data_IF_473595894202
#
_entry.id   IF_473595894202
#
_cell.length_a   1.000
_cell.length_b   1.000
_cell.length_c   1.000
_cell.angle_alpha   90.00
_cell.angle_beta   90.00
_cell.angle_gamma   90.00
#
_symmetry.space_group_name_H-M   'P 1'
#
loop_
_entity.id
_entity.type
_entity.pdbx_description
1 polymer ?
#
# COMPACT_ATOMS: atom_id res chain seq x y z
N UNK A 1 27.93 -9.20 -52.10
CA UNK A 1 27.27 -10.50 -51.30
C UNK A 1 26.82 -9.81 -50.25
N UNK A 2 25.73 -9.15 -50.07
CA UNK A 2 24.96 -8.22 -48.96
C UNK A 2 24.34 -9.98 -48.24
N UNK A 3 24.86 -10.50 -46.80
CA UNK A 3 23.65 -11.25 -46.16
C UNK A 3 22.29 -10.40 -45.18
N UNK A 4 21.52 -10.39 -46.27
CA UNK A 4 20.22 -9.91 -45.42
C UNK A 4 19.98 -10.60 -44.05
N UNK A 5 19.99 -10.31 -43.17
CA UNK A 5 19.76 -11.07 -41.81
C UNK A 5 18.28 -9.92 -41.38
N UNK A 6 17.59 -10.49 -41.62
CA UNK A 6 16.18 -10.51 -41.23
C UNK A 6 16.16 -10.78 -40.07
N UNK A 7 16.01 -9.70 -38.74
CA UNK A 7 15.28 -10.92 -37.67
C UNK A 7 14.04 -11.26 -37.37
N UNK A 8 12.99 -12.06 -37.72
CA UNK A 8 11.95 -12.82 -37.70
C UNK A 8 11.44 -12.50 -35.96
N UNK A 9 10.38 -12.44 -36.48
CA UNK A 9 9.30 -11.67 -35.17
C UNK A 9 8.84 -12.51 -34.34
N UNK A 10 9.43 -12.81 -32.89
CA UNK A 10 8.41 -13.26 -31.83
C UNK A 10 7.43 -12.43 -30.86
N UNK A 11 7.51 -11.02 -31.32
CA UNK A 11 7.48 -10.30 -30.24
C UNK A 11 5.52 -9.55 -30.29
N UNK A 12 5.47 -9.73 -31.64
CA UNK A 12 4.13 -9.28 -32.26
C UNK A 12 2.59 -10.05 -31.52
N UNK A 13 3.06 -11.74 -31.31
CA UNK A 13 1.94 -12.60 -30.84
C UNK A 13 1.53 -12.12 -29.08
N UNK A 14 2.61 -12.18 -28.61
CA UNK A 14 2.75 -11.70 -27.06
C UNK A 14 1.95 -10.20 -27.20
N UNK A 15 1.74 -9.48 -27.60
CA UNK A 15 1.62 -8.19 -27.33
C UNK A 15 0.21 -7.90 -27.27
N UNK A 16 -0.86 -9.17 -28.07
CA UNK A 16 -2.20 -8.92 -28.14
C UNK A 16 -2.52 -10.35 -27.57
N UNK A 17 -2.45 -11.18 -26.98
CA UNK A 17 -2.69 -11.97 -25.87
C UNK A 17 -3.02 -11.29 -24.28
N UNK A 18 -1.75 -10.33 -24.13
CA UNK A 18 -1.35 -9.42 -23.17
C UNK A 18 -2.43 -8.35 -22.97
N UNK A 19 -2.66 -7.86 -24.23
CA UNK A 19 -3.82 -6.75 -24.41
C UNK A 19 -5.04 -6.93 -24.08
N UNK A 20 -5.97 -8.14 -24.15
CA UNK A 20 -7.21 -8.72 -24.08
C UNK A 20 -7.29 -8.58 -22.33
N UNK A 21 -6.59 -9.54 -22.01
CA UNK A 21 -6.26 -9.84 -20.40
C UNK A 21 -6.48 -8.69 -19.73
N UNK A 22 -5.25 -7.22 -20.00
CA UNK A 22 -5.61 -6.17 -19.62
C UNK A 22 -6.74 -5.36 -19.33
N UNK A 23 -7.56 -5.67 -20.60
CA UNK A 23 -8.25 -4.79 -21.08
C UNK A 23 -9.52 -5.13 -19.91
N UNK A 24 -9.38 -6.85 -19.91
CA UNK A 24 -10.65 -7.72 -19.37
C UNK A 24 -10.62 -7.29 -17.76
N UNK A 25 -9.49 -7.41 -17.15
CA UNK A 25 -8.90 -6.79 -15.68
C UNK A 25 -9.82 -5.65 -15.03
N UNK A 26 -9.00 -4.85 -16.24
CA UNK A 26 -9.82 -3.07 -15.84
C UNK A 26 -11.10 -3.11 -16.12
N UNK A 27 -11.64 -3.96 -17.15
CA UNK A 27 -13.37 -3.74 -16.83
C UNK A 27 -13.94 -4.23 -15.62
N UNK A 28 -13.30 -5.39 -15.18
CA UNK A 28 -13.83 -6.26 -14.05
C UNK A 28 -13.69 -5.37 -12.45
N UNK A 29 -12.40 -4.81 -12.94
CA UNK A 29 -12.30 -3.40 -11.75
C UNK A 29 -13.67 -2.30 -11.39
N UNK A 30 -13.89 -1.76 -12.83
CA UNK A 30 -14.74 -0.54 -13.26
C UNK A 30 -16.19 -0.90 -12.46
N UNK A 31 -16.47 -2.45 -13.04
CA UNK A 31 -17.55 -2.82 -12.88
C UNK A 31 -18.02 -3.13 -11.29
N UNK A 32 -17.01 -4.28 -10.57
CA UNK A 32 -16.86 -4.04 -9.52
C UNK A 32 -17.56 -3.08 -7.90
N UNK A 33 -16.12 -1.52 -8.46
CA UNK A 33 -16.50 -0.33 -8.03
C UNK A 33 -17.83 0.09 -7.90
N UNK A 34 -18.18 -0.01 -9.33
CA UNK A 34 -19.80 0.45 -9.56
C UNK A 34 -20.89 -0.27 -8.65
N UNK A 35 -20.67 -1.47 -8.77
CA UNK A 35 -20.96 -2.26 -8.53
C UNK A 35 -21.84 -2.12 -6.87
N UNK A 36 -20.30 -2.45 -6.15
CA UNK A 36 -20.15 -2.29 -4.70
C UNK A 36 -20.56 -0.91 -4.45
N UNK A 37 -20.73 0.53 -5.10
CA UNK A 37 -20.50 1.81 -4.57
C UNK A 37 -22.13 1.78 -4.58
N UNK A 38 -23.41 1.05 -5.72
CA UNK A 38 -24.28 1.26 -6.06
C UNK A 38 -25.10 -0.22 -4.66
N UNK A 39 -24.41 -0.93 -4.36
CA UNK A 39 -24.61 -1.43 -3.07
C UNK A 39 -24.75 -1.35 -1.96
N UNK A 40 -23.65 -0.18 -2.07
CA UNK A 40 -23.64 0.19 -0.49
C UNK A 40 -24.71 1.67 -0.53
N UNK A 41 -25.15 2.64 -1.20
CA UNK A 41 -26.06 3.78 -1.65
C UNK A 41 -27.49 2.59 -1.45
N UNK A 42 -27.49 1.44 -1.86
CA UNK A 42 -29.18 1.06 -1.64
C UNK A 42 -28.94 0.01 -0.55
N UNK A 43 -27.96 -0.16 0.25
CA UNK A 43 -28.07 -0.86 2.02
C UNK A 43 -28.04 0.45 2.77
N UNK A 44 -27.54 1.89 2.34
CA UNK A 44 -28.16 3.18 3.08
C UNK A 44 -29.11 3.34 3.17
N UNK A 45 -29.66 3.36 1.91
CA UNK A 45 -31.25 3.76 1.58
C UNK A 45 -32.62 2.84 2.66
N UNK A 46 -32.06 1.80 2.55
CA UNK A 46 -33.09 0.54 3.06
C UNK A 46 -32.76 0.90 4.58
N UNK A 47 -31.39 1.19 5.51
CA UNK A 47 -31.04 1.14 6.70
C UNK A 47 -31.85 2.73 7.16
N UNK A 48 -32.36 3.60 5.62
CA UNK A 48 -32.98 4.79 6.57
C UNK A 48 -34.49 4.31 6.50
N UNK A 49 -34.73 3.30 5.50
CA UNK A 49 -36.12 3.15 5.24
C UNK A 49 -36.48 2.61 6.59
N UNK A 50 -35.76 1.39 6.89
CA UNK A 50 -36.05 0.39 8.27
C UNK A 50 -36.01 1.21 9.52
N UNK A 51 -35.53 2.67 9.36
CA UNK A 51 -36.03 3.13 10.86
C UNK A 51 -36.89 3.36 11.26
N UNK A 52 -38.01 3.33 10.39
CA UNK A 52 -39.55 3.76 10.67
C UNK A 52 -40.10 2.04 11.31
N UNK A 53 -39.46 1.14 11.40
CA UNK A 53 -39.59 -0.23 11.58
C UNK A 53 -39.19 -0.54 12.88
N UNK A 54 -38.85 -0.17 13.79
CA UNK A 54 -38.30 -0.96 15.02
C UNK A 54 -36.77 -1.54 15.80
N UNK A 55 -36.56 -1.13 14.32
CA UNK A 55 -34.88 -1.90 14.60
C UNK A 55 -34.42 -1.45 15.56
N UNK A 56 -33.46 -2.13 16.88
CA UNK A 56 -32.36 -1.13 17.47
C UNK A 56 -31.16 -0.34 17.11
N UNK A 57 -31.20 -0.02 16.12
CA UNK A 57 -30.10 0.81 15.21
C UNK A 57 -30.22 1.69 15.72
N UNK A 58 -29.37 2.70 16.25
CA UNK A 58 -29.39 4.15 16.22
C UNK A 58 -28.03 4.67 15.40
N UNK A 59 -28.81 5.26 14.64
CA UNK A 59 -27.88 6.08 13.23
C UNK A 59 -27.15 7.40 13.86
N UNK A 60 -27.19 8.19 14.82
CA UNK A 60 -26.37 9.31 15.47
C UNK A 60 -25.80 8.60 16.28
N UNK A 61 -25.78 7.75 16.63
CA UNK A 61 -24.69 6.73 17.75
C UNK A 61 -23.66 6.37 16.81
N UNK A 62 -23.81 5.89 15.34
CA UNK A 62 -22.93 4.83 14.53
C UNK A 62 -22.48 5.67 13.97
N UNK A 63 -22.53 6.77 12.86
CA UNK A 63 -22.58 7.64 11.64
C UNK A 63 -21.61 8.89 12.15
N UNK A 64 -21.49 9.93 13.46
CA UNK A 64 -20.56 10.32 13.68
C UNK A 64 -19.30 10.29 14.15
N UNK A 65 -19.14 9.11 15.23
CA UNK A 65 -17.56 8.57 15.47
C UNK A 65 -17.01 8.05 14.42
N UNK A 66 -17.60 7.50 13.11
CA UNK A 66 -17.13 7.01 12.25
C UNK A 66 -16.54 7.99 10.89
N UNK A 67 -17.56 8.80 11.17
CA UNK A 67 -17.14 10.14 9.56
C UNK A 67 -15.79 10.61 10.53
N UNK A 68 -16.05 10.95 11.56
CA UNK A 68 -14.59 11.21 12.26
C UNK A 68 -13.77 10.47 12.22
N UNK A 69 -13.66 9.97 12.63
CA UNK A 69 -12.00 8.80 11.88
C UNK A 69 -12.00 9.09 10.65
N UNK A 70 -12.58 8.56 9.98
CA UNK A 70 -12.31 9.08 8.01
C UNK A 70 -11.84 10.43 7.95
N UNK A 71 -12.78 11.19 8.59
CA UNK A 71 -12.46 12.63 8.02
C UNK A 71 -10.33 12.72 9.21
N UNK A 72 -10.22 12.12 10.22
CA UNK A 72 -8.96 12.34 10.61
C UNK A 72 -7.86 11.31 10.30
N UNK A 73 -8.31 10.41 9.27
CA UNK A 73 -7.70 9.69 8.46
C UNK A 73 -6.48 9.98 7.56
N UNK A 74 -7.94 11.35 6.44
CA UNK A 74 -7.61 12.02 5.72
C UNK A 74 -6.56 13.27 6.11
N UNK A 75 -6.66 13.77 7.22
CA UNK A 75 -5.36 14.66 7.82
C UNK A 75 -4.21 14.18 8.28
N UNK A 76 -4.17 12.96 8.97
CA UNK A 76 -3.01 11.92 9.40
C UNK A 76 -1.99 12.35 8.13
N UNK A 77 -2.91 11.40 6.92
CA UNK A 77 -2.35 11.28 5.57
C UNK A 77 -1.38 12.33 4.98
N UNK A 78 -3.00 13.19 5.14
CA UNK A 78 -1.74 15.04 4.76
C UNK A 78 -0.57 15.22 5.29
N UNK A 79 -0.57 14.78 6.75
CA UNK A 79 -0.01 15.50 7.54
C UNK A 79 1.72 14.92 7.55
N UNK A 80 1.80 13.28 7.15
CA UNK A 80 2.66 12.44 6.93
C UNK A 80 3.11 12.23 5.49
N UNK A 81 2.27 13.10 4.80
CA UNK A 81 2.53 13.41 3.24
C UNK A 81 3.15 14.71 3.47
N UNK A 82 3.19 15.47 3.92
CA UNK A 82 3.55 17.05 4.05
C UNK A 82 4.95 16.62 4.72
N UNK A 83 5.27 16.11 5.98
CA UNK A 83 6.44 16.03 6.66
C UNK A 83 7.51 15.12 5.82
N UNK A 84 6.59 14.34 4.85
CA UNK A 84 7.75 13.36 3.96
C UNK A 84 8.22 14.18 3.13
N UNK A 85 7.19 15.03 2.83
CA UNK A 85 8.07 16.33 1.75
C UNK A 85 9.29 17.41 2.31
N UNK A 86 8.13 17.55 3.21
CA UNK A 86 9.30 18.93 4.00
C UNK A 86 10.35 18.47 5.56
N UNK A 87 10.75 17.77 5.97
CA UNK A 87 11.01 17.20 6.99
C UNK A 87 11.38 15.94 7.01
N UNK A 88 11.76 14.70 6.30
CA UNK A 88 12.26 13.32 6.18
C UNK A 88 12.30 13.09 7.45
N UNK A 89 13.38 13.73 8.24
CA UNK A 89 13.64 12.87 9.27
C UNK A 89 12.84 12.66 10.27
N UNK A 90 12.17 13.85 10.80
CA UNK A 90 11.16 13.84 11.60
C UNK A 90 9.77 12.71 11.29
N UNK A 91 9.54 12.49 9.98
CA UNK A 91 8.35 11.57 9.17
C UNK A 91 8.78 10.33 9.80
N UNK A 92 10.28 9.87 9.25
CA UNK A 92 10.85 8.59 9.52
C UNK A 92 10.75 8.30 11.33
N UNK A 93 11.34 9.34 12.07
CA UNK A 93 11.67 9.63 13.80
C UNK A 93 10.16 9.16 14.38
N UNK A 94 8.90 10.03 13.79
CA UNK A 94 7.57 9.93 14.03
C UNK A 94 6.72 8.39 13.78
N UNK A 95 7.05 8.13 12.72
CA UNK A 95 6.78 6.92 12.27
C UNK A 95 6.89 5.40 13.16
N UNK A 96 8.20 5.59 13.06
CA UNK A 96 8.99 4.46 13.64
C UNK A 96 8.84 4.25 15.23
N UNK A 97 8.55 5.40 16.17
CA UNK A 97 9.01 5.54 17.54
C UNK A 97 7.62 6.03 17.87
N UNK A 98 6.57 6.66 17.41
CA UNK A 98 5.29 7.10 17.68
C UNK A 98 4.55 5.44 17.31
N UNK A 99 4.37 5.85 15.90
CA UNK A 99 4.22 4.13 14.94
C UNK A 99 3.62 2.84 16.61
N UNK A 100 4.44 2.54 17.26
CA UNK A 100 3.95 0.87 17.78
C UNK A 100 3.65 1.62 19.08
N UNK A 101 3.76 2.51 19.76
CA UNK A 101 2.77 3.39 21.02
C UNK A 101 1.23 3.56 20.66
N UNK A 102 1.04 4.30 19.52
CA UNK A 102 -0.37 4.46 19.19
C UNK A 102 -1.03 2.76 18.88
N UNK A 103 0.03 1.71 17.93
CA UNK A 103 -0.77 0.28 17.73
C UNK A 103 -0.79 -0.09 19.20
N UNK A 104 -0.02 -0.32 20.35
CA UNK A 104 -0.05 -0.88 21.52
C UNK A 104 -1.47 0.24 22.12
N UNK A 105 -1.79 1.07 22.47
CA UNK A 105 -2.75 1.85 22.61
C UNK A 105 -4.12 1.38 21.90
N UNK A 106 -4.09 1.13 20.82
CA UNK A 106 -5.11 0.66 20.22
C UNK A 106 -5.53 -0.87 20.78
N UNK A 107 -4.55 -1.63 20.68
CA UNK A 107 -4.56 -3.03 21.66
C UNK A 107 -5.00 -2.56 22.72
N UNK A 108 -5.14 -1.85 23.61
CA UNK A 108 -5.66 -1.83 24.96
C UNK A 108 -6.95 -0.82 24.85
N UNK A 109 -7.34 -0.46 23.86
CA UNK A 109 -8.52 0.14 23.94
C UNK A 109 -9.26 -0.76 23.48
N UNK A 110 -9.12 -1.99 22.36
CA UNK A 110 -9.68 -2.93 22.23
C UNK A 110 -10.01 -4.39 23.07
N UNK A 111 -9.41 -4.30 24.06
CA UNK A 111 -9.44 -5.42 25.08
C UNK A 111 -10.16 -4.69 25.89
N UNK A 112 -10.24 -2.88 26.66
CA UNK A 112 -11.31 -2.69 27.45
C UNK A 112 -12.23 -2.36 26.87
N UNK A 113 -12.86 -2.41 25.55
CA UNK A 113 -14.18 -3.05 25.10
C UNK A 113 -14.57 -4.16 25.59
N UNK A 114 -14.31 -4.98 25.91
CA UNK A 114 -14.83 -6.27 26.56
C UNK A 114 -15.49 -7.05 26.27
N UNK A 115 -15.19 -6.90 24.56
CA UNK A 115 -15.64 -8.24 23.72
C UNK A 115 -15.45 -8.86 22.91
N UNK A 116 -15.71 -10.33 22.50
CA UNK A 116 -15.32 -11.20 22.37
C UNK A 116 -14.04 -10.89 20.77
N UNK A 117 -14.45 -10.20 19.95
CA UNK A 117 -13.83 -9.96 19.16
C UNK A 117 -13.31 -8.81 19.11
N UNK A 118 -13.13 -8.39 19.93
CA UNK A 118 -12.19 -7.17 20.72
C UNK A 118 -10.67 -7.19 21.37
N UNK A 119 -11.09 -8.54 22.11
CA UNK A 119 -10.03 -9.20 23.01
C UNK A 119 -9.08 -9.77 21.79
N UNK A 120 -9.46 -10.68 21.14
CA UNK A 120 -8.90 -11.27 19.64
C UNK A 120 -8.14 -10.07 19.41
N UNK A 121 -8.55 -9.24 18.71
CA UNK A 121 -7.73 -8.16 17.72
C UNK A 121 -7.05 -7.04 18.40
N UNK A 122 -7.45 -7.24 19.75
CA UNK A 122 -6.51 -6.10 21.01
C UNK A 122 -5.36 -6.83 20.80
N UNK A 123 -5.37 -8.37 21.97
CA UNK A 123 -4.34 -8.85 21.82
C UNK A 123 -3.44 -8.68 20.77
N UNK A 124 -3.70 -9.31 19.93
CA UNK A 124 -3.19 -9.02 18.13
C UNK A 124 -2.31 -7.56 18.23
N UNK A 125 -3.31 -6.47 18.32
CA UNK A 125 -2.93 -4.86 18.13
C UNK A 125 -1.67 -5.04 19.17
N UNK A 126 -1.62 -5.40 20.23
CA UNK A 126 -0.89 -5.26 21.52
C UNK A 126 0.71 -6.11 21.13
N UNK A 127 0.53 -7.17 20.75
CA UNK A 127 1.45 -8.12 19.90
C UNK A 127 2.44 -6.95 18.94
N UNK A 128 1.58 -6.69 17.72
CA UNK A 128 2.32 -6.07 16.60
C UNK A 128 2.81 -4.85 17.41
N UNK A 129 2.18 -4.36 18.35
CA UNK A 129 2.39 -2.79 18.10
C UNK A 129 4.00 -3.06 19.17
N UNK A 130 4.11 -4.21 19.95
CA UNK A 130 5.74 -5.24 20.70
C UNK A 130 6.81 -5.09 19.72
N UNK A 131 6.32 -6.12 18.34
CA UNK A 131 6.93 -6.13 17.50
C UNK A 131 7.44 -4.70 16.54
N UNK A 132 6.47 -4.00 16.23
CA UNK A 132 7.22 -2.69 15.47
C UNK A 132 7.91 -2.27 16.50
N UNK A 133 7.97 -1.92 18.23
CA UNK A 133 9.34 -1.09 18.36
C UNK A 133 10.49 -2.38 18.42
N UNK A 134 10.09 -3.48 18.79
CA UNK A 134 11.36 -3.97 18.39
C UNK A 134 12.46 -3.81 17.04
N UNK A 135 11.09 -4.09 16.41
CA UNK A 135 11.85 -3.74 14.47
C UNK A 135 12.02 -2.05 14.52
N UNK A 136 11.85 -1.22 15.13
CA UNK A 136 12.07 -0.12 14.94
C UNK A 136 13.59 0.20 15.58
N UNK A 137 13.81 -0.59 16.97
CA UNK A 137 15.24 -0.29 17.53
C UNK A 137 16.13 -1.25 16.82
N UNK A 138 15.85 -2.64 16.29
CA UNK A 138 17.03 -3.27 15.57
C UNK A 138 17.23 -2.60 13.81
N UNK A 139 15.84 -1.67 12.96
CA UNK A 139 16.32 -0.68 12.12
C UNK A 139 17.15 0.85 12.52
N UNK A 140 17.16 0.84 13.68
CA UNK A 140 17.50 2.51 13.82
C UNK A 140 18.74 2.62 12.98
N UNK A 141 19.87 2.20 13.04
CA UNK A 141 21.08 2.06 12.25
C UNK A 141 20.64 2.44 10.88
N UNK A 142 19.81 2.48 9.87
CA UNK A 142 19.60 2.29 8.72
C UNK A 142 18.73 3.54 8.61
N UNK A 143 18.44 4.72 9.32
CA UNK A 143 17.41 5.68 9.19
C UNK A 143 18.32 6.94 8.80
N UNK A 144 19.54 7.20 9.13
CA UNK A 144 20.12 7.86 7.76
C UNK A 144 20.06 8.03 6.41
N UNK A 145 20.48 6.35 5.86
CA UNK A 145 20.28 6.08 4.69
C UNK A 145 19.43 6.64 4.10
N UNK A 146 18.28 6.04 4.77
CA UNK A 146 16.58 5.80 4.68
C UNK A 146 15.93 7.67 4.72
N UNK A 147 16.46 8.51 5.19
CA UNK A 147 16.55 10.24 5.49
C UNK A 147 17.03 10.78 4.28
N UNK A 148 18.23 10.19 3.91
CA UNK A 148 18.69 10.42 2.86
C UNK A 148 17.73 10.57 1.36
N UNK A 149 17.80 9.02 1.30
CA UNK A 149 17.21 8.58 -0.36
C UNK A 149 15.52 9.29 -0.21
N UNK A 150 15.15 9.50 0.78
CA UNK A 150 13.58 10.00 0.94
C UNK A 150 13.67 11.76 0.80
N UNK A 151 14.39 11.96 1.24
CA UNK A 151 15.06 13.72 0.88
C UNK A 151 15.52 13.85 -0.52
N UNK A 152 16.37 13.57 -1.43
CA UNK A 152 16.65 12.97 -2.66
C UNK A 152 15.14 13.07 -3.21
N UNK A 153 14.68 12.21 -3.01
CA UNK A 153 13.44 11.70 -3.88
C UNK A 153 12.40 13.03 -3.80
N UNK A 154 12.26 13.98 -2.97
CA UNK A 154 11.28 14.56 -2.49
C UNK A 154 11.70 15.92 -3.24
N UNK A 155 12.61 15.93 -3.23
CA UNK A 155 13.54 17.50 -4.17
C UNK A 155 12.85 18.03 -5.35
N UNK A 156 12.05 17.22 -5.86
CA UNK A 156 10.95 17.17 -7.19
C UNK A 156 9.79 16.82 -7.48
N UNK A 157 8.43 17.53 -6.61
CA UNK A 157 7.62 17.26 -6.23
C UNK A 157 6.88 17.99 -7.88
N UNK A 158 6.89 17.64 -9.20
CA UNK A 158 6.09 18.66 -9.99
C UNK A 158 4.84 18.62 -9.62
N UNK A 159 4.19 20.18 -9.57
CA UNK A 159 2.74 20.07 -9.22
C UNK A 159 1.62 19.36 -9.51
N UNK A 160 1.87 18.90 -10.94
CA UNK A 160 0.83 17.60 -11.26
C UNK A 160 0.91 16.01 -10.68
N UNK A 161 1.93 16.29 -10.26
CA UNK A 161 1.98 14.72 -8.90
C UNK A 161 1.78 15.25 -7.56
N UNK A 162 1.61 16.06 -6.86
CA UNK A 162 0.84 16.28 -6.39
C UNK A 162 -0.64 16.76 -6.39
N UNK A 163 -1.03 16.95 -7.22
CA UNK A 163 -2.68 16.87 -7.78
C UNK A 163 -3.23 15.42 -7.70
N UNK A 164 -2.52 14.85 -8.43
CA UNK A 164 -2.84 13.24 -8.73
C UNK A 164 -3.09 12.58 -6.99
N UNK A 165 -2.21 12.56 -6.58
CA UNK A 165 -2.25 12.68 -4.93
C UNK A 165 -3.13 13.00 -4.09
N UNK A 166 -3.71 14.13 -4.10
CA UNK A 166 -4.40 15.09 -3.94
C UNK A 166 -6.12 14.30 -4.37
N UNK A 167 -6.26 14.40 -5.21
CA UNK A 167 -7.15 13.37 -6.06
C UNK A 167 -7.53 12.21 -5.62
N UNK A 168 -6.50 11.51 -5.55
CA UNK A 168 -6.43 10.06 -5.22
C UNK A 168 -6.99 10.30 -3.60
N UNK A 169 -6.55 10.92 -2.89
CA UNK A 169 -6.84 10.67 -1.19
C UNK A 169 -7.96 11.33 -1.14
N UNK A 170 -8.90 12.41 -2.01
CA UNK A 170 -10.32 12.94 -1.98
C UNK A 170 -11.06 11.56 -2.47
N UNK A 171 -10.74 11.02 -3.53
CA UNK A 171 -11.66 9.53 -4.37
C UNK A 171 -11.36 8.62 -3.21
N UNK A 172 -10.35 8.45 -2.45
CA UNK A 172 -10.68 6.98 -1.07
C UNK A 172 -11.19 7.64 0.06
N UNK A 173 -11.14 9.35 0.54
CA UNK A 173 -12.40 9.31 1.52
C UNK A 173 -13.45 9.61 1.25
N UNK A 174 -14.30 10.14 0.04
CA UNK A 174 -15.56 9.76 -0.28
C UNK A 174 -15.91 8.49 -0.16
N UNK A 175 -14.73 7.58 -1.52
CA UNK A 175 -15.35 5.63 -1.40
C UNK A 175 -15.51 5.58 0.37
N UNK A 176 -14.57 5.21 1.01
CA UNK A 176 -14.84 4.99 1.64
C UNK A 176 -15.99 5.92 2.54
N UNK A 177 -15.90 6.86 2.65
CA UNK A 177 -17.65 7.63 3.36
C UNK A 177 -18.83 6.80 2.85
N UNK A 178 -18.97 6.59 1.07
CA UNK A 178 -19.95 5.86 0.92
C UNK A 178 -20.03 4.05 1.16
N UNK A 179 -18.99 3.91 1.17
CA UNK A 179 -19.19 2.58 2.31
C UNK A 179 -19.68 2.37 3.59
N UNK A 180 -19.28 2.80 4.54
CA UNK A 180 -19.40 3.44 5.86
C UNK A 180 -21.25 3.44 5.79
N UNK A 181 -21.47 4.29 4.59
CA UNK A 181 -22.50 4.37 4.76
C UNK A 181 -23.94 2.96 4.76
N UNK A 182 -23.52 2.32 3.69
CA UNK A 182 -23.79 0.90 3.56
C UNK A 182 -23.25 0.11 4.32
N UNK A 183 -22.53 0.10 5.40
CA UNK A 183 -22.34 -0.94 6.83
C UNK A 183 -23.00 -0.46 7.63
N UNK A 184 -23.38 0.73 7.81
CA UNK A 184 -24.36 1.53 8.75
C UNK A 184 -25.47 0.72 8.39
N UNK A 185 -26.06 0.77 6.93
CA UNK A 185 -27.36 0.48 6.52
C UNK A 185 -27.30 -1.27 6.96
N UNK A 186 -26.58 -1.83 6.70
CA UNK A 186 -26.65 -3.58 6.85
C UNK A 186 -26.51 -4.28 7.81
N UNK A 187 -25.90 -2.74 9.10
CA UNK A 187 -25.86 -3.43 10.50
C UNK A 187 -27.22 -2.96 11.46
N UNK A 188 -28.00 -1.77 10.50
CA UNK A 188 -29.33 -1.70 10.25
C UNK A 188 -30.31 -3.05 10.64
N UNK A 189 -30.25 -3.52 9.78
CA UNK A 189 -30.79 -4.69 9.45
C UNK A 189 -30.54 -6.42 9.76
N UNK A 190 -29.00 -6.32 10.39
CA UNK A 190 -28.41 -7.01 11.05
C UNK A 190 -28.77 -8.75 10.59
N UNK A 191 -28.93 -8.93 9.58
CA UNK A 191 -29.14 -10.05 9.25
C UNK A 191 -28.19 -11.19 8.80
N UNK A 192 -27.70 -12.61 8.83
CA UNK A 192 -26.84 -13.48 8.17
C UNK A 192 -26.10 -13.00 6.84
N UNK A 193 -27.34 -12.86 5.71
CA UNK A 193 -27.01 -11.70 4.35
C UNK A 193 -25.99 -10.51 4.52
N UNK A 194 -26.56 -10.00 5.58
CA UNK A 194 -26.25 -8.34 5.82
C UNK A 194 -24.52 -8.53 6.16
N UNK A 195 -24.01 -9.52 7.53
CA UNK A 195 -23.05 -10.08 7.30
C UNK A 195 -21.85 -10.06 6.18
N UNK A 196 -22.93 -11.04 5.27
CA UNK A 196 -21.83 -11.52 4.12
C UNK A 196 -21.82 -10.05 3.21
N UNK A 197 -22.70 -9.46 2.80
CA UNK A 197 -22.65 -7.98 2.33
C UNK A 197 -21.15 -7.14 2.60
N UNK A 198 -21.59 -6.81 3.99
CA UNK A 198 -20.18 -6.16 4.24
C UNK A 198 -19.25 -6.45 4.52
N UNK A 199 -18.72 -8.06 4.79
CA UNK A 199 -17.29 -8.91 3.92
C UNK A 199 -16.85 -8.61 2.59
N UNK A 200 -17.59 -8.67 1.75
CA UNK A 200 -17.69 -8.10 0.32
C UNK A 200 -17.20 -6.87 0.13
N UNK A 201 -17.89 -5.73 0.70
CA UNK A 201 -17.73 -4.81 0.75
C UNK A 201 -16.44 -4.09 0.82
N UNK A 202 -15.96 -5.07 2.53
CA UNK A 202 -14.90 -5.02 2.90
C UNK A 202 -13.58 -5.50 1.69
N UNK A 203 -13.94 -6.82 1.49
CA UNK A 203 -12.91 -6.91 0.13
C UNK A 203 -12.84 -6.06 -1.31
N UNK A 204 -14.10 -5.60 -1.43
CA UNK A 204 -13.80 -4.54 -2.26
C UNK A 204 -13.13 -3.15 -2.09
N UNK A 205 -13.27 -2.72 -1.08
CA UNK A 205 -12.53 -1.61 -0.32
C UNK A 205 -11.19 -2.01 -0.45
N UNK A 206 -10.67 -3.09 0.92
CA UNK A 206 -8.95 -3.43 -0.09
C UNK A 206 -8.46 -3.41 -0.82
N UNK A 207 -9.07 -3.92 -2.12
CA UNK A 207 -8.83 -4.15 -3.20
C UNK A 207 -8.98 -2.86 -4.13
N UNK A 208 -9.66 -1.78 -4.04
CA UNK A 208 -10.09 -0.94 -4.47
C UNK A 208 -8.94 0.24 -4.00
N UNK A 209 -8.66 0.47 -3.01
CA UNK A 209 -7.48 1.04 -1.77
C UNK A 209 -6.53 0.67 -2.44
N UNK A 210 -5.36 -0.90 -2.52
CA UNK A 210 -4.59 -1.05 -3.30
C UNK A 210 -4.63 -0.53 -4.61
N UNK A 211 -5.65 -0.46 -5.69
CA UNK A 211 -5.19 0.03 -6.85
C UNK A 211 -5.20 1.12 -7.13
N UNK A 212 -5.91 2.43 -6.03
CA UNK A 212 -5.85 3.92 -6.01
C UNK A 212 -4.38 4.19 -5.14
N UNK A 213 -3.99 3.27 -4.35
CA UNK A 213 -2.34 3.68 -4.19
C UNK A 213 -1.61 3.23 -5.16
N UNK A 214 -1.21 2.22 -5.87
CA UNK A 214 -0.56 1.47 -6.66
C UNK A 214 -0.42 2.45 -8.31
N UNK A 215 -2.25 3.31 -8.52
CA UNK A 215 -2.00 4.38 -9.80
C UNK A 215 -1.12 5.66 -9.28
N UNK A 216 -1.21 5.78 -7.99
CA UNK A 216 -0.55 6.77 -7.70
C UNK A 216 0.73 6.78 -7.75
N UNK A 217 1.22 5.07 -7.32
CA UNK A 217 2.55 5.01 -7.19
C UNK A 217 3.08 4.77 -8.77
N UNK A 218 2.73 4.54 -9.99
CA UNK A 218 3.05 4.21 -11.11
C UNK A 218 2.70 5.90 -11.86
N UNK A 219 1.93 6.93 -11.19
CA UNK A 219 1.81 8.11 -11.97
C UNK A 219 3.31 9.03 -11.47
N UNK A 220 3.46 8.98 -10.06
CA UNK A 220 4.23 9.35 -9.67
C UNK A 220 5.62 9.04 -9.77
N UNK A 221 5.73 7.63 -10.05
CA UNK A 221 7.15 7.52 -10.72
C UNK A 221 7.25 7.29 -11.80
N UNK A 222 6.42 7.74 -12.78
CA UNK A 222 6.80 7.66 -14.39
C UNK A 222 6.97 8.84 -14.47
N UNK A 223 6.33 10.07 -13.95
CA UNK A 223 7.08 11.63 -13.69
C UNK A 223 8.28 11.90 -13.14
N UNK A 224 8.65 11.65 -12.23
CA UNK A 224 10.19 10.90 -11.44
C UNK A 224 11.10 10.56 -12.50
N UNK A 225 10.50 9.37 -13.08
CA UNK A 225 11.97 8.53 -13.87
C UNK A 225 11.86 9.35 -14.83
N UNK A 226 10.98 10.14 -15.74
CA UNK A 226 10.82 11.23 -16.72
C UNK A 226 11.85 12.14 -16.53
N UNK A 227 12.32 12.79 -15.21
CA UNK A 227 12.88 13.62 -14.77
C UNK A 227 14.27 13.47 -14.82
N UNK A 228 14.18 12.34 -14.13
CA UNK A 228 15.60 11.73 -13.96
C UNK A 228 16.19 11.49 -15.02
N UNK A 229 15.54 10.78 -16.38
CA UNK A 229 15.92 10.35 -17.46
C UNK A 229 16.28 11.20 -18.85
N UNK A 230 15.37 12.12 -19.10
CA UNK A 230 15.15 13.03 -20.06
C UNK A 230 14.95 14.65 -19.77
N UNK A 231 14.17 14.99 -18.64
CA UNK A 231 14.57 16.42 -18.36
C UNK A 231 13.84 17.57 -18.87
N UNK A 232 12.67 17.30 -19.81
CA UNK A 232 12.24 17.99 -20.91
C UNK A 232 10.58 18.03 -20.28
N UNK A 233 10.74 18.95 -20.28
CA UNK A 233 9.50 19.47 -20.21
C UNK A 233 7.74 19.79 -21.27
N UNK A 234 7.53 18.11 -21.92
CA UNK A 234 6.64 17.44 -22.87
C UNK A 234 5.30 17.47 -22.52
N UNK A 235 4.15 17.89 -23.43
CA UNK A 235 3.33 17.84 -23.23
C UNK A 235 2.59 16.75 -22.17
N UNK A 236 3.08 16.60 -20.67
CA UNK A 236 2.72 15.87 -20.23
C UNK A 236 1.59 15.40 -19.47
N UNK A 237 0.19 16.32 -19.60
CA UNK A 237 -0.75 16.18 -19.07
C UNK A 237 -1.63 15.08 -19.54
N UNK A 238 -1.66 15.14 -21.23
CA UNK A 238 -2.06 14.21 -22.25
C UNK A 238 -1.46 12.90 -22.09
N UNK A 239 -0.68 12.80 -22.43
CA UNK A 239 0.53 11.93 -21.96
C UNK A 239 1.08 11.43 -20.49
N UNK A 240 0.38 11.68 -19.42
CA UNK A 240 0.46 10.98 -18.24
C UNK A 240 -1.27 10.22 -18.39
N UNK A 241 -2.26 11.01 -18.73
CA UNK A 241 -3.96 10.48 -18.49
C UNK A 241 -3.66 9.32 -19.63
N UNK A 242 -3.15 9.59 -20.89
CA UNK A 242 -2.92 8.30 -21.55
C UNK A 242 -2.11 7.06 -21.26
N UNK A 243 -1.49 6.92 -20.33
CA UNK A 243 -0.41 6.21 -19.89
C UNK A 243 -1.15 5.70 -18.48
N UNK A 244 -1.59 6.93 -17.89
CA UNK A 244 -2.63 5.67 -16.43
C UNK A 244 -3.64 5.23 -17.02
N UNK A 245 -4.33 5.47 -18.03
CA UNK A 245 -5.30 4.80 -18.82
C UNK A 245 -4.78 3.34 -19.03
N UNK A 246 -4.28 3.49 -20.03
CA UNK A 246 -3.37 2.15 -20.75
C UNK A 246 -2.80 1.22 -19.30
N UNK A 247 -2.23 1.74 -18.51
CA UNK A 247 -1.91 1.01 -16.96
C UNK A 247 -2.74 0.21 -16.28
N UNK A 248 -3.86 0.73 -16.32
CA UNK A 248 -4.86 0.42 -15.22
C UNK A 248 -5.00 -1.31 -15.13
N UNK A 249 -5.12 -2.12 -16.27
CA UNK A 249 -5.03 -3.36 -16.25
C UNK A 249 -4.19 -4.07 -15.71
N UNK A 250 -2.80 -3.57 -15.75
CA UNK A 250 -1.70 -4.17 -14.95
C UNK A 250 -1.67 -3.48 -13.49
N UNK A 251 -2.08 -2.37 -13.23
CA UNK A 251 -2.20 -1.67 -11.84
C UNK A 251 -2.90 -2.82 -11.31
N UNK A 252 -4.72 -2.84 -12.13
CA UNK A 252 -5.68 -3.24 -10.93
C UNK A 252 -5.25 -5.33 -10.44
N UNK A 253 -4.07 -5.86 -11.16
CA UNK A 253 -3.36 -7.28 -11.31
C UNK A 253 -2.75 -7.15 -10.54
N UNK A 254 -1.62 -6.25 -10.41
CA UNK A 254 -0.60 -6.06 -9.22
C UNK A 254 -0.98 -5.99 -8.32
N UNK A 255 -2.06 -4.66 -7.72
CA UNK A 255 -2.71 -5.09 -6.52
C UNK A 255 -3.34 -5.86 -5.86
N UNK A 256 -3.71 -6.81 -6.86
CA UNK A 256 -3.64 -8.56 -5.80
C UNK A 256 -2.26 -9.27 -5.44
N UNK A 257 -1.67 -8.90 -6.51
CA UNK A 257 -0.38 -10.16 -7.02
C UNK A 257 0.71 -9.37 -5.88
N UNK A 258 0.72 -8.40 -6.19
CA UNK A 258 1.85 -7.99 -4.86
C UNK A 258 1.89 -7.93 -3.63
N UNK A 259 0.70 -7.44 -3.05
CA UNK A 259 0.31 -8.00 -1.38
C UNK A 259 -0.11 -9.62 -0.77
N UNK A 260 -0.17 -10.02 -1.87
CA UNK A 260 -0.38 -12.10 -1.74
C UNK A 260 1.12 -12.72 -1.81
N UNK A 261 1.92 -12.35 -2.91
CA UNK A 261 3.02 -12.64 -2.58
C UNK A 261 3.86 -11.94 -1.44
N UNK A 262 3.64 -10.45 -0.67
CA UNK A 262 4.13 -10.30 0.54
C UNK A 262 3.70 -10.86 1.58
N UNK A 263 2.46 -11.40 1.58
CA UNK A 263 1.86 -12.36 2.51
C UNK A 263 2.54 -13.59 2.75
N UNK A 264 2.61 -13.86 1.20
CA UNK A 264 3.09 -15.65 1.30
C UNK A 264 4.97 -15.32 2.00
N UNK A 265 5.61 -14.59 1.28
CA UNK A 265 6.81 -14.25 1.94
C UNK A 265 6.94 -14.02 3.28
N UNK A 266 5.94 -12.96 3.82
CA UNK A 266 5.86 -13.03 5.25
C UNK A 266 5.62 -14.43 6.03
N UNK A 267 4.52 -14.77 5.58
CA UNK A 267 4.24 -16.17 5.99
C UNK A 267 5.59 -17.30 6.12
N UNK A 268 6.23 -17.31 5.03
CA UNK A 268 7.42 -18.11 4.55
C UNK A 268 8.50 -18.04 5.67
N UNK A 269 8.82 -16.94 6.15
CA UNK A 269 9.79 -16.31 7.16
C UNK A 269 9.52 -16.34 8.16
N UNK A 270 8.35 -16.50 8.90
CA UNK A 270 7.83 -16.62 10.32
C UNK A 270 7.86 -18.05 10.53
N UNK A 271 7.27 -18.88 9.84
CA UNK A 271 7.69 -20.79 9.87
C UNK A 271 8.96 -20.74 10.01
N UNK A 272 9.79 -20.32 9.10
CA UNK A 272 11.40 -20.72 8.97
C UNK A 272 11.98 -20.20 10.22
N UNK A 273 11.29 -19.07 10.56
CA UNK A 273 11.93 -18.49 12.22
C UNK A 273 12.06 -19.63 13.03
N UNK A 274 10.26 -20.46 13.56
CA UNK A 274 9.56 -20.94 14.03
C UNK A 274 10.54 -22.40 13.95
N UNK A 275 10.67 -22.90 12.85
CA UNK A 275 11.12 -24.49 12.46
C UNK A 275 12.74 -24.58 12.67
N UNK A 276 12.99 -24.08 13.83
CA UNK A 276 14.60 -23.58 14.71
C UNK A 276 14.65 -25.20 15.28
N UNK A 277 15.62 -25.93 14.70
CA UNK A 277 16.38 -27.06 15.38
C UNK A 277 15.91 -27.89 15.99
N UNK A 278 14.47 -28.84 15.48
CA UNK A 278 13.57 -29.34 16.26
C UNK A 278 13.19 -30.62 15.46
N UNK A 279 12.79 -30.57 14.23
CA UNK A 279 12.14 -31.04 13.10
C UNK A 279 12.63 -31.24 11.45
N UNK A 280 12.98 -32.25 10.78
CA UNK A 280 13.76 -32.72 9.86
C UNK A 280 12.34 -32.11 9.19
N UNK A 281 11.44 -32.45 9.28
CA UNK A 281 9.94 -32.79 8.64
C UNK A 281 9.32 -30.92 8.05
N UNK A 282 9.93 -30.10 9.17
CA UNK A 282 9.41 -29.05 9.21
C UNK A 282 10.64 -27.89 8.39
N UNK A 283 11.80 -28.54 7.96
CA UNK A 283 12.51 -27.96 7.17
C UNK A 283 12.70 -28.00 5.76
N UNK A 284 12.46 -29.44 5.33
CA UNK A 284 12.05 -29.70 4.42
C UNK A 284 10.44 -28.39 3.48
N UNK A 285 9.73 -28.34 4.34
CA UNK A 285 8.55 -27.53 4.12
C UNK A 285 9.35 -26.24 3.83
N UNK A 286 10.00 -26.10 5.15
CA UNK A 286 10.41 -24.29 4.90
C UNK A 286 11.20 -23.95 4.24
N UNK A 287 12.12 -24.75 3.14
CA UNK A 287 12.95 -25.09 2.30
C UNK A 287 11.94 -24.74 1.08
N UNK A 288 11.16 -25.63 0.72
CA UNK A 288 10.22 -25.69 -0.27
C UNK A 288 9.46 -24.27 -0.54
N UNK A 289 8.86 -23.46 0.46
CA UNK A 289 8.24 -22.38 0.99
C UNK A 289 9.13 -21.12 0.43
N UNK A 290 10.43 -21.47 1.09
CA UNK A 290 10.79 -20.42 0.72
C UNK A 290 11.14 -20.38 -0.76
N UNK A 291 11.46 -21.43 -1.56
CA UNK A 291 11.89 -21.44 -2.71
C UNK A 291 10.84 -20.91 -3.80
N UNK A 292 9.66 -21.23 -3.49
CA UNK A 292 7.94 -20.86 -3.56
C UNK A 292 8.41 -19.00 -3.64
N UNK A 293 8.75 -18.60 -2.42
CA UNK A 293 8.45 -17.38 -2.31
C UNK A 293 9.47 -16.52 -3.01
N UNK A 294 10.90 -17.05 -3.10
CA UNK A 294 11.65 -16.49 -3.43
C UNK A 294 11.62 -16.61 -5.55
N UNK A 295 10.90 -17.28 -5.98
CA UNK A 295 10.22 -17.24 -7.73
C UNK A 295 8.69 -16.25 -7.65
N UNK A 296 7.85 -16.51 -6.10
CA UNK A 296 7.05 -15.37 -6.24
C UNK A 296 7.44 -13.68 -6.43
N UNK A 297 8.51 -13.70 -5.67
CA UNK A 297 9.12 -12.18 -5.45
C UNK A 297 9.69 -11.12 -7.38
N UNK A 298 10.36 -12.62 -7.64
CA UNK A 298 10.83 -11.82 -9.45
C UNK A 298 9.40 -12.02 -9.85
N UNK A 299 8.23 -12.53 -9.95
CA UNK A 299 6.72 -12.60 -10.56
C UNK A 299 6.05 -11.23 -9.96
N UNK A 300 6.22 -10.87 -8.89
CA UNK A 300 5.58 -9.98 -8.63
C UNK A 300 6.35 -8.57 -7.41
N UNK A 301 6.83 -7.76 -7.47
CA UNK A 301 7.73 -6.70 -6.45
C UNK A 301 6.92 -5.22 -6.85
N UNK A 302 7.01 -4.14 -5.69
CA UNK A 302 6.79 -3.08 -6.01
C UNK A 302 7.36 -2.55 -6.77
N UNK A 303 8.86 -2.54 -7.56
CA UNK A 303 9.84 -1.58 -8.51
C UNK A 303 9.11 -2.08 -9.72
N UNK A 304 8.27 -3.13 -10.03
CA UNK A 304 7.53 -3.28 -11.44
C UNK A 304 7.00 -2.40 -11.98
N UNK A 305 6.20 -1.99 -10.78
CA UNK A 305 4.97 -0.78 -11.02
C UNK A 305 5.91 0.52 -11.66
N UNK A 306 6.92 1.13 -11.43
CA UNK A 306 7.92 1.96 -12.09
C UNK A 306 7.91 1.41 -13.94
N UNK A 307 8.16 0.29 -13.98
CA UNK A 307 8.24 -0.31 -15.25
C UNK A 307 6.61 -0.46 -15.87
N UNK A 308 5.86 -0.66 -15.29
CA UNK A 308 4.54 -0.63 -16.07
C UNK A 308 4.30 0.71 -16.27
N UNK A 309 4.47 1.92 -15.35
CA UNK A 309 4.45 3.21 -16.34
C UNK A 309 5.16 3.47 -17.14
N UNK A 310 6.11 3.61 -17.38
CA UNK A 310 7.29 3.69 -18.01
C UNK A 310 7.62 2.78 -19.63
N UNK A 311 7.40 1.34 -19.47
CA UNK A 311 7.59 0.75 -20.71
C UNK A 311 6.32 -0.08 -20.70
N UNK A 312 5.12 0.47 -20.19
CA UNK A 312 3.53 -0.19 -20.04
C UNK A 312 3.77 -1.53 -20.67
N UNK A 313 4.54 -2.84 -19.78
CA UNK A 313 4.74 -3.81 -19.42
C UNK A 313 3.18 -4.48 -18.45
N UNK A 314 3.05 -5.73 -18.53
CA UNK A 314 2.20 -6.42 -17.70
C UNK A 314 3.45 -6.79 -15.97
N UNK A 315 2.73 -6.73 -15.22
CA UNK A 315 3.39 -6.79 -13.64
C UNK A 315 4.54 -7.46 -13.34
N UNK A 316 4.05 -8.90 -14.50
CA UNK A 316 4.67 -9.94 -14.09
C UNK A 316 6.21 -10.04 -14.79
N UNK A 317 6.16 -9.26 -16.31
CA UNK A 317 7.53 -9.08 -16.98
C UNK A 317 7.84 -7.67 -16.49
N UNK A 318 7.13 -6.76 -15.66
CA UNK A 318 7.85 -5.65 -14.97
C UNK A 318 8.59 -5.94 -13.73
N UNK A 319 8.19 -6.62 -13.03
CA UNK A 319 8.81 -7.12 -12.17
C UNK A 319 10.41 -8.11 -12.36
N UNK A 320 9.89 -8.99 -13.17
CA UNK A 320 11.45 -9.67 -13.60
C UNK A 320 12.06 -8.67 -13.75
N UNK A 321 11.92 -8.17 -15.03
CA UNK A 321 12.84 -6.93 -15.60
C UNK A 321 13.56 -5.95 -14.71
N UNK A 322 12.78 -5.34 -13.69
CA UNK A 322 13.21 -4.53 -12.62
C UNK A 322 14.02 -5.27 -11.95
N UNK A 323 13.87 -6.24 -11.77
CA UNK A 323 14.55 -7.43 -10.52
C UNK A 323 15.88 -7.55 -11.18
N UNK A 324 15.96 -7.97 -12.59
CA UNK A 324 17.23 -8.42 -13.09
C UNK A 324 17.59 -7.18 -13.17
N UNK A 325 17.56 -6.20 -13.44
CA UNK A 325 18.17 -4.63 -13.72
C UNK A 325 18.83 -4.59 -12.16
N UNK A 326 17.75 -4.92 -11.21
CA UNK A 326 19.13 -4.26 -9.65
C UNK A 326 20.37 -5.45 -9.46
N UNK A 327 19.87 -6.77 -10.20
CA UNK A 327 20.84 -7.68 -10.18
C UNK A 327 22.19 -7.53 -10.48
N UNK A 328 22.00 -6.94 -11.84
CA UNK A 328 23.06 -6.39 -12.90
C UNK A 328 23.73 -5.48 -12.32
N UNK A 329 23.39 -4.07 -11.50
CA UNK A 329 23.43 -3.37 -11.14
C UNK A 329 24.38 -3.83 -9.82
N UNK A 330 24.19 -4.46 -9.04
CA UNK A 330 24.69 -5.10 -7.97
C UNK A 330 23.84 -4.33 -6.33
N UNK A 331 22.78 -4.54 -6.67
CA UNK A 331 22.20 -3.06 -5.78
C UNK A 331 20.82 -4.21 -4.91
N UNK A 332 20.90 -5.46 -5.21
CA UNK A 332 20.32 -6.42 -4.37
C UNK A 332 20.37 -6.27 -2.85
N UNK A 333 21.14 -6.25 -2.59
CA UNK A 333 21.97 -5.53 -0.79
C UNK A 333 21.58 -4.13 -0.68
N UNK A 334 21.52 -3.26 -1.35
CA UNK A 334 20.80 -1.75 -0.97
C UNK A 334 19.66 -1.70 -0.78
N UNK A 335 18.73 -2.80 -1.80
CA UNK A 335 17.10 -2.59 -1.59
C UNK A 335 17.00 -3.37 -0.89
N UNK A 336 17.15 -4.61 -0.15
CA UNK A 336 17.27 -4.72 1.18
C UNK A 336 17.02 -4.38 2.64
N UNK A 337 18.29 -3.28 1.97
CA UNK A 337 18.15 -1.92 3.21
C UNK A 337 17.35 -1.26 3.10
N UNK A 338 16.66 -0.77 2.23
CA UNK A 338 15.48 0.28 2.04
C UNK A 338 14.59 0.38 3.04
N UNK A 339 14.25 1.46 4.12
CA UNK A 339 13.15 1.25 4.54
C UNK A 339 12.15 1.93 4.25
N UNK A 340 11.97 2.36 3.01
CA UNK A 340 10.89 3.37 2.82
C UNK A 340 9.18 2.11 2.81
N UNK A 341 9.31 0.73 2.51
CA UNK A 341 8.15 -0.41 2.42
C UNK A 341 7.89 -0.28 4.26
N UNK A 342 8.42 -0.18 4.42
CA UNK A 342 8.66 -0.63 6.03
C UNK A 342 8.07 0.64 6.72
N UNK A 343 8.52 1.99 6.40
CA UNK A 343 8.09 3.35 6.51
C UNK A 343 6.69 3.84 6.58
N UNK A 344 6.34 3.28 5.32
CA UNK A 344 5.01 3.79 4.61
C UNK A 344 3.83 2.66 5.71
N UNK A 345 4.38 1.49 5.86
CA UNK A 345 3.56 0.14 6.62
C UNK A 345 3.55 1.02 8.02
N UNK A 346 4.57 1.62 8.92
CA UNK A 346 4.66 2.28 10.10
C UNK A 346 3.41 3.31 9.81
N UNK A 347 3.86 3.95 9.27
CA UNK A 347 2.95 5.58 8.82
C UNK A 347 1.41 5.06 8.80
N UNK A 348 0.89 4.04 8.02
CA UNK A 348 -0.29 3.16 8.11
C UNK A 348 -1.34 2.62 8.66
N UNK A 349 -0.34 1.39 9.99
CA UNK A 349 -0.61 1.24 11.02
C UNK A 349 -1.24 2.24 12.18
N UNK A 350 -0.17 3.50 12.05
CA UNK A 350 -0.26 4.83 13.03
C UNK A 350 -1.42 5.33 12.33
N UNK A 351 -2.06 5.52 11.68
CA UNK A 351 -3.03 6.56 11.05
C UNK A 351 -4.51 5.51 11.53
N UNK A 352 -4.15 4.45 10.66
CA UNK A 352 -5.16 3.26 11.39
C UNK A 352 -5.30 3.25 12.57
N UNK A 353 -4.09 2.99 13.60
CA UNK A 353 -4.30 3.56 15.05
C UNK A 353 -5.16 4.29 15.64
N UNK A 354 -4.93 5.84 14.87
CA UNK A 354 -5.78 6.67 15.81
C UNK A 354 -6.50 6.95 15.22
N UNK A 355 -7.34 6.54 14.16
CA UNK A 355 -8.45 6.50 13.63
C UNK A 355 -9.13 5.21 14.57
N UNK A 356 -8.71 4.37 14.94
CA UNK A 356 -9.48 3.41 15.66
C UNK A 356 -9.64 4.06 17.04
N UNK A 357 -8.34 4.68 17.87
CA UNK A 357 -8.65 5.46 18.89
C UNK A 357 -9.65 6.25 19.22
N UNK A 358 -9.58 7.60 18.40
CA UNK A 358 -10.98 8.20 18.01
C UNK A 358 -12.16 7.55 17.85
N UNK A 359 -12.53 6.95 16.99
CA UNK A 359 -13.76 6.55 17.09
C UNK A 359 -14.24 5.63 17.65
N UNK A 360 -13.73 4.65 18.00
CA UNK A 360 -13.96 3.74 18.92
C UNK A 360 -13.84 4.46 20.68
N UNK A 361 -13.11 5.15 21.15
CA UNK A 361 -13.57 5.87 21.90
C UNK A 361 -14.65 6.54 22.60
N UNK A 362 -14.93 7.89 21.18
CA UNK A 362 -16.08 8.22 21.02
C UNK A 362 -17.60 7.10 21.11
N UNK A 363 -17.11 5.85 20.25
CA UNK A 363 -18.06 5.32 20.64
C UNK A 363 -18.47 4.54 21.84
N UNK A 364 -17.29 4.37 22.74
CA UNK A 364 -17.22 3.38 24.36
C UNK A 364 -18.47 4.60 24.68
N UNK A 365 -18.26 6.19 24.78
CA UNK A 365 -19.00 6.72 25.62
C UNK A 365 -20.17 6.88 25.55
N UNK A 366 -20.32 6.70 24.04
CA UNK A 366 -21.72 7.03 23.32
C UNK A 366 -22.60 5.75 23.53
N UNK A 367 -22.01 4.67 22.39
CA UNK A 367 -22.87 3.20 22.71
C UNK A 367 -21.88 2.15 22.40
N UNK A 368 -21.63 1.27 23.47
CA UNK A 368 -20.55 0.59 23.86
C UNK A 368 -20.52 -0.47 22.84
N UNK A 369 -21.46 -1.04 22.04
CA UNK A 369 -22.48 -2.02 21.43
C UNK A 369 -21.25 -1.65 19.86
N UNK A 370 -21.40 -0.51 19.67
CA UNK A 370 -20.95 -0.43 18.36
C UNK A 370 -19.23 -0.06 18.61
N UNK A 371 -18.60 -0.20 19.91
CA UNK A 371 -17.24 0.55 19.81
C UNK A 371 -15.98 -0.05 19.09
N UNK A 372 -16.50 -1.67 19.24
CA UNK A 372 -15.77 -2.92 18.50
C UNK A 372 -15.54 -2.59 17.07
N UNK A 373 -16.54 -2.41 16.83
CA UNK A 373 -17.14 -1.97 14.87
C UNK A 373 -16.49 -1.22 14.02
N UNK A 374 -16.76 -0.02 14.91
CA UNK A 374 -15.92 0.95 14.71
C UNK A 374 -14.84 1.46 14.89
N UNK A 375 -14.28 0.54 15.78
CA UNK A 375 -12.51 0.78 16.08
C UNK A 375 -11.95 -0.33 15.08
N UNK A 376 -12.68 -1.53 14.98
CA UNK A 376 -11.86 -2.24 13.57
C UNK A 376 -12.37 -1.56 11.83
N UNK A 377 -13.35 -0.86 11.77
CA UNK A 377 -13.25 -0.27 10.50
C UNK A 377 -12.45 1.08 10.23
N UNK A 378 -12.70 1.53 11.35
CA UNK A 378 -11.70 3.08 11.83
C UNK A 378 -10.37 2.74 11.47
N UNK A 379 -9.59 1.86 11.79
CA UNK A 379 -8.38 1.11 11.75
C UNK A 379 -8.23 1.27 10.18
N UNK A 380 -8.85 -0.07 9.57
CA UNK A 380 -8.48 -0.19 7.99
C UNK A 380 -9.08 0.73 6.78
N UNK A 381 -10.01 1.43 7.64
CA UNK A 381 -10.04 2.48 6.87
C UNK A 381 -8.74 3.89 6.88
N UNK A 382 -8.63 4.39 8.33
CA UNK A 382 -7.15 4.94 8.41
C UNK A 382 -5.75 4.40 7.68
N UNK A 383 -5.99 3.27 8.22
CA UNK A 383 -4.37 2.37 7.29
C UNK A 383 -5.12 2.52 5.94
N UNK A 384 -5.51 2.32 5.17
CA UNK A 384 -5.73 2.21 3.89
C UNK A 384 -5.43 3.77 2.91
N UNK A 385 -6.00 4.76 3.78
CA UNK A 385 -6.17 6.69 3.60
C UNK A 385 -4.72 6.75 3.78
N UNK A 386 -3.76 6.36 5.01
CA UNK A 386 -2.62 6.99 4.91
C UNK A 386 -1.71 6.43 4.22
N UNK A 387 -1.55 4.78 3.73
CA UNK A 387 -0.98 4.29 2.37
C UNK A 387 -1.19 4.49 1.28
N UNK A 388 -2.21 5.34 0.96
CA UNK A 388 -2.72 6.24 -0.14
C UNK A 388 -1.59 7.04 -0.62
N UNK A 389 -1.95 8.48 0.90
CA UNK A 389 -1.62 9.57 1.15
C UNK A 389 0.09 9.36 0.85
N UNK A 390 0.44 7.91 1.29
CA UNK A 390 2.15 8.06 1.10
C UNK A 390 2.39 7.46 -0.18
N UNK A 391 2.00 6.57 -0.96
CA UNK A 391 2.24 5.99 -2.64
C UNK A 391 2.94 7.38 -3.01
N UNK A 392 3.07 8.53 -3.01
CA UNK A 392 3.65 9.24 -3.73
C UNK A 392 5.50 9.72 -3.31
N UNK A 393 5.63 9.90 -1.89
CA UNK A 393 6.98 9.71 -1.68
C UNK A 393 7.11 8.45 -1.62
N UNK A 394 6.60 7.22 -1.67
CA UNK A 394 6.70 5.70 -1.80
C UNK A 394 7.33 5.55 -3.18
N UNK A 395 6.54 6.02 -4.31
CA UNK A 395 7.27 6.13 -5.73
C UNK A 395 8.25 7.54 -6.05
N UNK A 396 8.34 8.14 -5.42
CA UNK A 396 9.92 8.45 -5.55
C UNK A 396 10.83 7.89 -4.91
N UNK A 397 11.38 7.24 -4.32
CA UNK A 397 11.96 6.64 -3.63
C UNK A 397 11.93 5.05 -4.77
N UNK A 398 11.02 4.85 -5.05
CA UNK A 398 11.40 4.06 -5.88
C UNK A 398 11.74 4.01 -7.61
N UNK A 399 11.17 5.51 -8.22
CA UNK A 399 11.56 5.73 -9.53
C UNK A 399 13.08 6.26 -9.02
N UNK A 400 13.49 6.48 -7.99
CA UNK A 400 14.98 7.19 -7.85
C UNK A 400 15.82 5.51 -8.02
N UNK A 401 15.70 4.76 -7.30
CA UNK A 401 16.52 3.53 -7.13
C UNK A 401 16.59 2.91 -8.68
N UNK A 402 15.39 2.57 -9.25
CA UNK A 402 14.91 2.06 -10.79
C UNK A 402 15.76 3.23 -11.62
N UNK A 403 15.60 4.54 -11.62
CA UNK A 403 16.48 5.24 -12.45
C UNK A 403 18.02 5.02 -12.94
N UNK A 404 18.31 4.78 -11.28
CA UNK A 404 19.73 4.78 -11.27
C UNK A 404 20.46 3.18 -11.82
N UNK A 405 19.30 2.31 -11.42
CA UNK A 405 20.10 0.94 -11.92
C UNK A 405 20.04 0.69 -13.32
N UNK A 406 19.31 1.79 -14.18
CA UNK A 406 18.84 1.69 -15.89
C UNK A 406 20.20 2.52 -15.83
N UNK A 407 20.50 3.97 -15.79
CA UNK A 407 21.58 4.35 -15.94
C UNK A 407 22.54 5.51 -14.94
N UNK A 408 23.36 4.85 -14.18
CA UNK A 408 24.18 5.08 -12.92
C UNK A 408 25.34 6.07 -13.35
N UNK A 409 25.66 6.23 -14.48
CA UNK A 409 26.16 7.31 -15.12
C UNK A 409 25.83 8.87 -15.34
N UNK A 410 24.74 8.74 -15.32
CA UNK A 410 23.77 9.87 -15.18
C UNK A 410 24.07 10.95 -14.53
N UNK A 411 24.91 12.41 -14.86
CA UNK A 411 24.86 13.71 -14.22
C UNK A 411 23.95 13.84 -12.80
N UNK A 412 22.17 13.73 -13.00
CA UNK A 412 21.78 14.39 -12.01
C UNK A 412 21.41 13.30 -11.08
N UNK A 413 22.08 12.12 -10.65
CA UNK A 413 22.24 11.15 -9.47
C UNK A 413 23.19 12.13 -8.82
N UNK A 414 22.98 11.94 -7.66
CA UNK A 414 23.54 12.49 -6.53
C UNK A 414 24.35 11.00 -5.67
N UNK A 415 25.31 11.40 -4.73
CA UNK A 415 26.41 10.48 -4.38
C UNK A 415 25.61 9.39 -3.45
N UNK A 416 24.46 9.53 -2.91
CA UNK A 416 23.40 8.60 -1.99
C UNK A 416 23.82 7.44 -1.89
N UNK A 417 23.25 7.04 -3.35
CA UNK A 417 23.79 5.64 -3.82
C UNK A 417 24.83 5.14 -3.90
N UNK A 418 25.66 5.58 -4.50
CA UNK A 418 27.00 4.79 -4.85
C UNK A 418 27.94 4.91 -3.55
N UNK A 419 27.80 6.05 -2.56
CA UNK A 419 28.30 6.01 -1.36
C UNK A 419 28.08 5.04 -0.46
N UNK A 420 26.85 4.53 -0.59
CA UNK A 420 26.14 3.57 0.17
C UNK A 420 26.31 2.23 0.12
N UNK A 421 26.26 1.92 -1.40
CA UNK A 421 27.09 0.36 -2.11
C UNK A 421 28.40 0.24 -2.12
N UNK A 422 29.76 1.72 -2.05
CA UNK A 422 30.86 1.10 -1.21
C UNK A 422 30.68 0.91 0.11
N UNK A 423 29.94 1.59 0.91
CA UNK A 423 30.02 1.59 2.40
C UNK A 423 29.62 -0.69 2.55
N UNK A 424 28.82 -1.13 1.76
CA UNK A 424 28.32 -1.88 1.77
C UNK A 424 29.02 -3.39 1.18
N UNK A 425 29.72 -2.65 0.63
CA UNK A 425 31.10 -3.64 -0.49
C UNK A 425 32.46 -3.71 0.88
N UNK A 426 32.72 -2.65 1.22
CA UNK A 426 33.72 -2.90 2.66
C UNK A 426 33.11 -3.51 3.86
N UNK A 427 32.47 -3.50 4.02
CA UNK A 427 31.60 -4.50 5.09
C UNK A 427 31.69 -6.15 4.64
N UNK A 428 31.32 -6.48 3.25
CA UNK A 428 31.44 -7.61 2.92
C UNK A 428 32.96 -7.95 3.01
N UNK A 429 33.79 -7.11 2.69
CA UNK A 429 35.39 -7.75 2.75
C UNK A 429 36.06 -7.70 3.89
N UNK A 430 35.31 -6.79 4.87
CA UNK A 430 35.88 -7.13 6.87
C UNK A 430 35.40 -8.30 7.14
#
# INVERSE_FOLDING_TARGET
MQVDQNPRTPQTEQLNSGGITRKFVSIIFYLQLLGVSALAVILTIRGFLSHHAHLHFHPLDWYPPMLTAVGLAGIMGLVFQALSHSNPTRAIKLAFWFGPLITCSMGVLLISIGSSLGLGFGVLATLVGVVQALYACWVNPRFDHAISVLAVSAGFPPAKTAQLAVLALGFSIGYCAILMGGVGGATAAGTHVDGILVGVMVLSMVWTMQVVRNVVLVGVSWVKYLNFSCGDDWDLCRAFRNTLARSMGPVCLGSVLVPTVSLVRGSARAVSLVAGDSDEFLFSCADCYSGLASKLVTCANRWGFVHIGVYRKGIVQSSRDTWEMFRRAGMEELIDYDLTSSFCLFCGVAGGGLSSLVGGSWSLVVHKEYATQISLFGFLIGYFITRVALAGPQAGVSAYHVAYAENSESARFDATIPVRLQELHRQRKS
#
